data_IF_293685747499
#
_entry.id   IF_293685747499
#
_cell.length_a   1.000
_cell.length_b   1.000
_cell.length_c   1.000
_cell.angle_alpha   90.00
_cell.angle_beta   90.00
_cell.angle_gamma   90.00
#
_symmetry.space_group_name_H-M   'P 1'
#
loop_
_entity.id
_entity.type
_entity.pdbx_description
1 polymer ?
#
# COMPACT_ATOMS: atom_id res chain seq x y z
N UNK A 1 5.91 -25.49 -16.55
CA UNK A 1 6.28 -24.99 -15.27
C UNK A 1 7.17 -23.92 -14.87
N UNK A 2 6.73 -22.25 -15.62
CA UNK A 2 5.64 -22.11 -14.72
C UNK A 2 4.45 -21.05 -16.47
N UNK A 3 3.69 -21.96 -16.73
CA UNK A 3 2.51 -20.91 -17.24
C UNK A 3 1.22 -20.88 -16.60
N UNK A 4 0.80 -20.43 -16.13
CA UNK A 4 -0.39 -19.58 -15.26
C UNK A 4 -0.03 -18.38 -14.60
N UNK A 5 -0.92 -17.23 -15.46
CA UNK A 5 -1.46 -16.54 -15.21
C UNK A 5 0.29 -15.47 -14.87
N UNK A 6 0.61 -14.30 -16.17
CA UNK A 6 1.16 -13.46 -16.14
C UNK A 6 0.68 -12.11 -14.91
N UNK A 7 0.73 -12.04 -14.22
CA UNK A 7 0.36 -10.51 -12.67
C UNK A 7 0.93 -11.75 -11.45
N UNK A 8 2.13 -11.17 -11.60
CA UNK A 8 2.84 -10.49 -10.13
C UNK A 8 2.25 -9.06 -10.25
N UNK A 9 0.94 -9.13 -9.74
CA UNK A 9 1.37 -7.93 -8.95
C UNK A 9 2.08 -7.90 -7.57
N UNK A 10 2.98 -6.94 -8.06
CA UNK A 10 4.03 -6.64 -6.83
C UNK A 10 3.20 -6.28 -5.63
N UNK A 11 2.16 -6.28 -5.25
CA UNK A 11 0.71 -6.19 -4.56
C UNK A 11 0.31 -6.74 -3.72
N UNK A 12 0.02 -6.92 -2.54
CA UNK A 12 -1.40 -7.87 -2.44
C UNK A 12 -2.65 -7.21 -1.83
N UNK A 13 -4.01 -7.38 -2.76
CA UNK A 13 -5.10 -6.67 -2.42
C UNK A 13 -5.66 -7.47 -1.39
N UNK A 14 -5.77 -5.95 -0.22
CA UNK A 14 -6.71 -6.60 1.28
C UNK A 14 -7.71 -5.94 1.23
N UNK A 15 -8.83 -6.01 2.20
CA UNK A 15 -10.60 -5.57 1.97
C UNK A 15 -10.34 -4.81 3.54
N UNK A 16 -10.76 -3.88 3.47
CA UNK A 16 -11.25 -2.87 5.22
C UNK A 16 -12.66 -2.41 4.83
N UNK A 17 -13.10 -2.13 6.10
CA UNK A 17 -13.89 -1.55 6.04
C UNK A 17 -14.01 -0.09 5.18
N UNK A 18 -13.44 0.23 4.89
CA UNK A 18 -13.15 1.82 3.93
C UNK A 18 -12.85 1.50 2.32
N UNK A 19 -13.09 0.19 1.98
CA UNK A 19 -12.95 -0.54 0.62
C UNK A 19 -11.73 -1.81 0.38
N UNK A 20 -12.06 -1.61 -1.09
CA UNK A 20 -10.27 -2.57 -1.24
C UNK A 20 -9.37 -1.81 -1.76
N UNK A 21 -8.32 -2.28 -1.11
CA UNK A 21 -6.67 -1.70 -1.19
C UNK A 21 -5.62 -2.23 -1.80
N UNK A 22 -4.79 -2.29 -3.16
CA UNK A 22 -3.73 -2.53 -3.25
C UNK A 22 -2.93 -2.32 -1.98
N UNK A 23 -1.71 -3.36 -1.90
CA UNK A 23 -0.76 -3.69 -1.10
C UNK A 23 0.54 -3.56 -1.09
N UNK A 24 1.17 -2.87 -1.37
CA UNK A 24 3.00 -3.22 -1.85
C UNK A 24 3.65 -3.03 -0.82
N UNK A 25 5.04 -3.64 -0.45
CA UNK A 25 5.60 -3.93 0.49
C UNK A 25 7.23 -3.31 -0.34
N UNK A 26 7.33 -2.03 0.56
CA UNK A 26 8.70 -1.65 -0.34
C UNK A 26 10.22 -1.80 1.03
N UNK A 27 10.81 -2.05 0.53
CA UNK A 27 11.57 -2.59 0.86
C UNK A 27 12.98 -1.41 1.32
N UNK A 28 14.18 -1.44 2.72
CA UNK A 28 14.65 -0.44 3.01
C UNK A 28 15.47 0.45 2.06
N UNK A 29 15.84 -0.32 1.64
CA UNK A 29 16.93 -0.19 0.02
C UNK A 29 16.48 0.29 -0.59
N UNK A 30 15.06 0.37 -1.10
CA UNK A 30 13.71 1.02 -2.33
C UNK A 30 13.62 1.86 -1.69
N UNK A 31 13.54 2.47 -0.26
CA UNK A 31 13.29 3.92 -0.05
C UNK A 31 14.20 4.84 0.17
N UNK A 32 14.37 5.52 -1.04
CA UNK A 32 15.12 6.47 -0.87
C UNK A 32 14.47 7.76 -0.95
N UNK A 33 13.56 8.03 -0.44
CA UNK A 33 12.99 9.60 -0.45
C UNK A 33 11.66 9.56 1.17
N UNK A 34 11.80 10.32 1.46
CA UNK A 34 10.90 11.04 2.50
C UNK A 34 9.93 11.12 1.96
N UNK A 35 8.49 10.12 2.84
CA UNK A 35 7.60 10.20 2.63
C UNK A 35 6.58 10.53 4.09
N UNK A 36 5.53 10.93 4.42
CA UNK A 36 4.63 11.34 5.41
C UNK A 36 3.23 10.14 5.45
N UNK A 37 3.46 9.32 7.03
CA UNK A 37 2.61 8.11 6.91
C UNK A 37 1.12 9.16 7.25
N UNK A 38 -0.19 9.07 6.86
CA UNK A 38 -0.78 9.06 7.12
C UNK A 38 -1.74 8.87 8.33
N UNK A 39 -1.41 7.51 8.71
CA UNK A 39 -1.86 6.99 10.14
C UNK A 39 -1.42 7.69 11.04
N UNK A 40 0.00 8.26 11.03
CA UNK A 40 -0.03 8.87 12.68
C UNK A 40 0.80 10.30 12.62
N UNK A 41 0.69 10.96 10.84
CA UNK A 41 1.52 12.11 10.31
C UNK A 41 2.53 12.10 10.40
N UNK A 42 3.48 11.55 11.13
CA UNK A 42 5.24 10.98 10.64
C UNK A 42 5.85 10.79 9.52
N UNK A 43 7.23 11.26 9.73
CA UNK A 43 7.81 10.79 8.00
C UNK A 43 8.75 9.77 8.51
N UNK A 44 8.45 8.73 7.27
CA UNK A 44 9.18 7.86 6.98
C UNK A 44 10.18 7.98 6.16
N UNK A 45 11.72 8.01 6.36
CA UNK A 45 12.66 8.78 6.27
C UNK A 45 13.49 7.73 5.14
N UNK A 46 14.17 7.81 4.54
CA UNK A 46 14.78 6.59 3.51
C UNK A 46 15.40 5.80 4.07
N UNK A 47 15.85 4.82 3.50
CA UNK A 47 16.39 3.50 4.28
C UNK A 47 15.25 2.66 5.03
N UNK A 48 13.81 3.04 5.19
CA UNK A 48 12.80 2.16 6.34
C UNK A 48 11.88 1.98 5.95
N UNK A 49 12.10 0.06 5.70
CA UNK A 49 10.66 -0.85 5.01
C UNK A 49 9.45 0.17 5.19
N UNK A 50 8.75 0.17 4.25
CA UNK A 50 7.28 0.90 4.62
C UNK A 50 6.12 -0.03 3.49
N UNK A 51 4.95 0.35 3.78
CA UNK A 51 4.12 0.21 2.86
C UNK A 51 3.31 1.25 2.17
N UNK A 52 3.20 0.93 0.65
CA UNK A 52 2.63 1.69 -0.63
C UNK A 52 1.42 1.11 -0.67
N UNK A 53 0.29 1.31 -1.12
CA UNK A 53 -0.77 1.39 -0.66
C UNK A 53 -2.02 2.32 -1.47
N UNK A 54 -3.02 1.59 -2.21
CA UNK A 54 -3.57 2.46 -3.30
C UNK A 54 -5.14 1.57 -3.35
N UNK A 55 -6.27 2.52 -4.01
CA UNK A 55 -7.68 2.25 -4.28
C UNK A 55 -7.71 1.02 -4.62
N UNK A 56 -7.85 -0.18 -4.44
CA UNK A 56 -8.21 -1.21 -6.12
C UNK A 56 -9.61 -1.13 -6.78
N UNK A 57 -10.15 -0.28 -6.01
CA UNK A 57 -11.86 0.21 -6.58
C UNK A 57 -12.03 1.23 -7.53
N UNK A 58 -10.57 1.97 -8.31
CA UNK A 58 -10.44 2.66 -8.93
C UNK A 58 -11.13 2.28 -10.53
N UNK A 59 -11.65 3.34 -10.77
CA UNK A 59 -12.47 2.99 -12.36
C UNK A 59 -11.22 3.39 -13.29
N UNK A 60 -10.67 4.34 -13.33
CA UNK A 60 -9.30 4.22 -15.05
C UNK A 60 -8.37 3.07 -14.60
N UNK A 61 -8.38 1.92 -13.86
CA UNK A 61 -7.30 1.29 -14.00
C UNK A 61 -6.14 1.17 -13.02
N UNK A 62 -4.85 0.36 -12.81
CA UNK A 62 -4.08 0.39 -12.18
C UNK A 62 -2.90 1.66 -12.18
N UNK A 63 -3.05 2.41 -13.04
CA UNK A 63 -1.75 3.22 -13.83
C UNK A 63 -2.23 4.63 -13.08
N UNK A 64 -3.36 4.77 -12.82
CA UNK A 64 -4.83 5.56 -12.26
C UNK A 64 -4.58 6.03 -11.00
N UNK A 65 -4.99 4.87 -10.35
CA UNK A 65 -4.81 4.65 -9.19
C UNK A 65 -3.25 4.64 -8.36
N UNK A 66 -2.36 4.83 -9.61
CA UNK A 66 -0.82 4.99 -9.21
C UNK A 66 -0.71 6.37 -8.59
N UNK A 67 -1.40 7.23 -8.62
CA UNK A 67 -1.59 8.43 -8.56
C UNK A 67 -1.56 8.89 -6.76
N UNK A 68 -2.61 7.97 -6.39
CA UNK A 68 -2.95 8.12 -4.69
C UNK A 68 -2.59 7.49 -4.07
N UNK A 69 -0.90 6.64 -4.53
CA UNK A 69 -0.09 5.88 -3.73
C UNK A 69 0.14 6.30 -2.16
N UNK A 70 -0.21 5.77 -1.12
CA UNK A 70 -0.14 6.40 0.15
C UNK A 70 0.85 5.79 0.77
N UNK A 71 1.79 6.01 1.47
CA UNK A 71 3.10 5.70 2.10
C UNK A 71 2.82 5.69 3.76
N UNK A 72 3.18 4.25 4.20
CA UNK A 72 2.72 3.70 5.23
C UNK A 72 3.38 3.12 6.26
N UNK A 73 4.04 3.44 7.31
CA UNK A 73 4.71 2.51 8.13
C UNK A 73 3.95 1.00 8.17
N UNK A 74 4.52 0.08 8.10
CA UNK A 74 4.01 -1.40 8.67
C UNK A 74 3.16 -1.45 9.81
N UNK A 75 3.19 -1.22 11.16
CA UNK A 75 2.44 -1.03 12.27
C UNK A 75 0.81 -0.14 12.23
N UNK A 76 1.36 0.96 11.28
CA UNK A 76 0.24 2.12 11.13
C UNK A 76 -0.87 1.53 10.04
N UNK A 77 -0.40 0.71 9.27
CA UNK A 77 -1.36 0.11 8.20
C UNK A 77 -1.79 -1.16 8.70
N UNK A 78 -1.30 -1.94 9.73
CA UNK A 78 -2.23 -2.89 10.32
C UNK A 78 -2.66 -2.47 11.74
N UNK A 79 -2.64 -1.20 12.21
CA UNK A 79 -3.56 -0.66 13.15
C UNK A 79 -4.48 0.21 12.65
N UNK A 80 -4.61 0.38 10.93
CA UNK A 80 -5.60 1.49 10.49
C UNK A 80 -6.94 0.41 11.02
N UNK A 81 -7.97 1.01 11.23
CA UNK A 81 -9.38 0.01 10.95
C UNK A 81 -9.61 -0.18 9.68
N UNK A 82 -9.14 -2.02 9.71
CA UNK A 82 -9.42 -2.90 8.88
C UNK A 82 -10.70 -3.64 8.92
N UNK A 83 -11.37 -3.76 10.16
CA UNK A 83 -12.22 -4.60 10.55
C UNK A 83 -13.46 -3.53 9.68
N UNK A 84 -14.68 -3.96 9.16
CA UNK A 84 -15.76 -3.03 9.18
C UNK A 84 -16.88 -3.67 9.92
N UNK A 85 -16.55 -3.38 11.61
CA UNK A 85 -17.49 -3.92 12.81
C UNK A 85 -17.73 -2.58 12.92
N UNK A 86 -18.72 -2.20 13.61
CA UNK A 86 -19.37 -1.17 14.88
C UNK A 86 -19.46 -2.59 15.60
#
# INVERSE_FOLDING_TARGET
MDDLLGLDPGYRQEQGHDGGWHVRQIAAWRAVKDYTCPGCGRTIPPGMAHLVTWRSDSIFGDEAAGADRRHWHQPCWSNRRQDGLY
#
